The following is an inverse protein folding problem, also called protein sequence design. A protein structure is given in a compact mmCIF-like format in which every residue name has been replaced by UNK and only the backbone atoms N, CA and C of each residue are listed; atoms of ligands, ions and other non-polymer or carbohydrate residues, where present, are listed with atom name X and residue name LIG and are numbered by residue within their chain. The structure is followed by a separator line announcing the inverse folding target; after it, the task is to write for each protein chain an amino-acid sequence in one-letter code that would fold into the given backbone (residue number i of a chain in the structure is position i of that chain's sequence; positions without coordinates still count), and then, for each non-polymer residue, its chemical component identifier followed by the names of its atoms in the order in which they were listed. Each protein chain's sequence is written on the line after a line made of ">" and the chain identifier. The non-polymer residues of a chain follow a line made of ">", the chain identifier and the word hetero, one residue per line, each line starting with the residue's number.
data_IF_765398383054
#
_entry.id   IF_765398383054
#
_cell.length_a   1.000
_cell.length_b   1.000
_cell.length_c   1.000
_cell.angle_alpha   90.00
_cell.angle_beta   90.00
_cell.angle_gamma   90.00
#
_symmetry.space_group_name_H-M   'P 1'
#
loop_
_entity.id
_entity.type
_entity.pdbx_description
1 polymer ?
#
# COMPACT_ATOMS: atom_id res chain seq x y z
N UNK A 1 8.54 3.03 -6.79
CA UNK A 1 8.63 3.00 -5.07
C UNK A 1 10.09 3.67 -4.62
N UNK A 2 9.36 4.34 -3.64
CA UNK A 2 10.54 5.28 -3.22
C UNK A 2 11.59 4.19 -2.64
N UNK A 3 13.08 4.31 -2.44
CA UNK A 3 14.28 3.94 -2.33
C UNK A 3 14.45 3.14 -1.20
N UNK A 4 14.32 4.31 -0.03
CA UNK A 4 14.18 4.16 1.49
C UNK A 4 13.32 2.91 1.74
N UNK A 5 12.01 2.96 0.75
CA UNK A 5 10.78 1.61 1.39
C UNK A 5 11.48 0.25 0.74
N UNK A 6 12.09 0.22 -0.30
CA UNK A 6 12.79 -0.92 -0.87
C UNK A 6 14.01 -1.55 -0.10
N UNK A 7 14.70 -0.30 0.53
CA UNK A 7 15.65 -1.14 1.11
C UNK A 7 15.53 -1.93 2.79
N UNK A 8 14.02 -1.03 3.35
CA UNK A 8 13.05 -1.06 4.31
C UNK A 8 12.87 -3.03 4.16
N UNK A 9 12.18 -2.93 3.25
CA UNK A 9 11.04 -4.04 2.48
C UNK A 9 12.20 -5.29 2.49
N UNK A 10 13.27 -4.72 2.17
CA UNK A 10 14.07 -5.88 1.68
C UNK A 10 14.55 -6.55 3.30
N UNK A 11 15.06 -5.44 4.24
CA UNK A 11 15.23 -5.85 5.27
C UNK A 11 14.17 -6.70 6.14
N UNK A 12 13.46 -6.46 5.87
CA UNK A 12 11.99 -7.00 6.45
C UNK A 12 11.48 -8.63 6.02
N UNK A 13 12.61 -8.98 4.73
CA UNK A 13 12.27 -10.23 4.02
C UNK A 13 11.17 -10.21 2.61
N UNK A 14 10.77 -9.07 2.62
CA UNK A 14 9.90 -8.64 0.94
C UNK A 14 10.82 -8.57 -0.01
N UNK A 15 10.79 -9.96 -0.83
CA UNK A 15 11.56 -10.08 -1.70
C UNK A 15 11.13 -9.69 -2.72
N UNK A 16 9.45 -10.17 -3.35
CA UNK A 16 9.23 -9.39 -5.01
C UNK A 16 7.87 -9.16 -3.96
N UNK A 17 6.76 -8.48 -4.71
CA UNK A 17 5.54 -8.13 -5.30
C UNK A 17 4.60 -9.14 -5.14
N UNK A 18 3.56 -8.95 -4.40
CA UNK A 18 2.35 -10.10 -4.97
C UNK A 18 1.64 -9.46 -5.79
N UNK A 19 0.64 -10.30 -6.68
CA UNK A 19 0.12 -10.14 -7.69
C UNK A 19 -0.55 -9.13 -7.31
N UNK A 20 -1.65 -9.28 -6.04
CA UNK A 20 -2.42 -7.89 -5.82
C UNK A 20 -1.59 -7.11 -5.29
N UNK A 21 -0.30 -6.17 -5.04
CA UNK A 21 0.61 -5.07 -4.92
C UNK A 21 0.59 -4.89 -6.31
N UNK A 22 1.00 -6.08 -7.00
CA UNK A 22 1.34 -5.04 -8.51
C UNK A 22 0.08 -4.72 -9.41
N UNK A 23 -0.67 -5.30 -9.13
CA UNK A 23 -1.96 -5.28 -10.02
C UNK A 23 -2.59 -3.30 -9.73
N UNK A 24 -2.14 -3.08 -8.17
CA UNK A 24 -3.00 -2.12 -7.78
C UNK A 24 -2.22 -0.71 -8.12
N UNK A 25 -0.64 -1.05 -7.78
CA UNK A 25 0.23 0.05 -7.55
C UNK A 25 0.12 0.78 -8.59
N UNK A 26 -0.01 1.46 -9.56
CA UNK A 26 0.47 1.63 -10.53
C UNK A 26 -1.42 2.43 -10.19
N UNK A 27 -2.63 1.94 -10.87
CA UNK A 27 -3.49 2.66 -10.63
C UNK A 27 -3.80 3.68 -9.14
N UNK A 28 -3.52 2.86 -8.14
CA UNK A 28 -4.04 4.09 -7.14
C UNK A 28 -2.87 5.07 -7.45
N UNK A 29 -1.34 4.64 -7.64
CA UNK A 29 -0.46 5.80 -7.77
C UNK A 29 -0.79 7.28 -8.60
N UNK A 30 -1.55 6.76 -9.51
CA UNK A 30 -2.41 7.76 -10.53
C UNK A 30 -3.79 8.11 -10.01
N UNK A 31 -4.09 8.04 -8.39
CA UNK A 31 -5.58 8.96 -8.41
C UNK A 31 -6.78 8.16 -8.66
N UNK A 32 -6.62 6.62 -9.02
CA UNK A 32 -7.81 6.11 -9.85
C UNK A 32 -8.70 5.33 -8.51
N UNK A 33 -9.53 4.92 -8.79
CA UNK A 33 -10.35 4.12 -7.55
C UNK A 33 -10.49 2.63 -7.81
N UNK A 34 -10.13 1.74 -6.63
CA UNK A 34 -9.53 0.66 -6.78
C UNK A 34 -10.13 -0.46 -6.21
N UNK A 35 -10.99 -1.40 -6.95
CA UNK A 35 -11.63 -2.33 -5.49
C UNK A 35 -11.18 -3.68 -6.02
N UNK A 36 -10.58 -4.23 -4.88
CA UNK A 36 -9.10 -5.39 -4.98
C UNK A 36 -9.67 -6.31 -4.52
N UNK A 37 -9.80 -7.19 -4.95
CA UNK A 37 -10.23 -8.75 -4.33
C UNK A 37 -8.89 -9.18 -4.23
N UNK A 38 -9.02 -10.09 -3.58
CA UNK A 38 -7.90 -10.98 -3.27
C UNK A 38 -8.08 -11.73 -1.31
N UNK A 39 -7.02 -13.47 -1.38
CA UNK A 39 -7.64 -14.17 -0.17
C UNK A 39 -6.68 -13.62 0.83
N UNK A 40 -6.89 -13.97 1.70
CA UNK A 40 -6.07 -13.40 3.32
C UNK A 40 -4.63 -13.69 3.06
N UNK A 41 -3.79 -13.19 3.91
CA UNK A 41 -2.02 -12.99 3.54
C UNK A 41 -1.87 -13.03 2.03
N UNK A 42 -2.53 -12.77 0.89
CA UNK A 42 -2.03 -11.50 -0.07
C UNK A 42 -0.96 -10.94 -0.31
N UNK A 43 -1.25 -10.00 1.02
CA UNK A 43 -0.51 -8.83 1.17
C UNK A 43 -1.11 -7.48 0.85
N UNK A 44 -2.74 -7.84 0.97
CA UNK A 44 -3.75 -6.48 0.23
C UNK A 44 -3.30 -5.28 1.23
N UNK A 45 -2.71 -5.05 2.35
CA UNK A 45 -2.45 -3.82 3.76
C UNK A 45 -1.47 -3.17 2.60
N UNK A 46 -0.11 -3.97 2.71
CA UNK A 46 0.96 -3.07 1.91
C UNK A 46 0.81 -2.46 0.61
N UNK A 47 -0.75 -3.32 -0.72
CA UNK A 47 -0.74 -3.27 -1.64
C UNK A 47 -1.43 -1.59 -2.47
N UNK A 48 -2.25 -1.28 -0.96
CA UNK A 48 -2.83 0.16 -0.73
C UNK A 48 -2.12 0.89 -0.08
N UNK A 49 -1.02 0.33 1.15
CA UNK A 49 -0.97 1.31 2.27
C UNK A 49 0.56 2.08 1.49
N UNK A 50 1.68 1.04 0.33
CA UNK A 50 2.29 1.65 0.13
C UNK A 50 2.17 2.60 -1.46
N UNK A 51 1.69 2.65 -2.16
CA UNK A 51 1.42 4.05 -3.09
C UNK A 51 0.56 4.96 -2.75
N UNK A 52 -0.47 5.13 -1.49
CA UNK A 52 -1.04 6.07 -0.69
C UNK A 52 0.45 7.04 0.07
N UNK A 53 0.99 5.93 0.58
CA UNK A 53 2.23 7.03 1.27
C UNK A 53 2.82 7.60 0.56
N UNK A 54 3.09 6.87 -0.64
CA UNK A 54 4.12 7.91 -1.21
C UNK A 54 3.69 9.40 -1.92
N UNK A 55 1.72 9.21 -1.89
CA UNK A 55 1.50 10.75 -1.92
C UNK A 55 1.52 11.86 -0.90
N UNK A 56 1.56 11.38 0.00
CA UNK A 56 2.20 12.32 1.75
C UNK A 56 2.55 13.01 1.79
N UNK A 57 2.09 14.62 1.47
CA UNK A 57 3.64 15.67 1.78
C UNK A 57 3.44 15.54 3.22
N UNK A 58 4.91 16.20 4.34
CA UNK A 58 4.61 16.72 5.09
C UNK A 58 3.97 18.13 5.50
N UNK A 59 3.21 18.02 6.41
CA UNK A 59 2.61 19.49 6.75
C UNK A 59 1.54 19.61 6.57
N UNK A 60 0.38 19.09 5.75
CA UNK A 60 -0.55 18.46 5.10
C UNK A 60 -1.71 18.16 5.55
N UNK A 61 -1.99 18.03 7.14
CA UNK A 61 -2.88 17.55 8.28
C UNK A 61 -2.86 15.96 7.63
N UNK A 62 -4.49 15.51 8.28
CA UNK A 62 -4.92 14.22 7.65
C UNK A 62 -5.19 14.36 6.12
N UNK A 63 -4.02 13.55 5.51
CA UNK A 63 -3.51 13.35 3.78
C UNK A 63 -4.23 11.82 3.52
N UNK A 64 -4.26 10.77 4.29
CA UNK A 64 -4.77 9.63 4.57
C UNK A 64 -6.10 9.12 5.63
N UNK A 65 -6.70 8.66 5.37
CA UNK A 65 -7.66 7.95 6.32
C UNK A 65 -8.25 6.04 5.89
N UNK A 66 -7.78 5.47 6.68
CA UNK A 66 -7.99 3.55 6.54
C UNK A 66 -9.38 3.56 7.47
N UNK A 67 -10.27 3.07 7.05
CA UNK A 67 -11.86 2.59 7.62
C UNK A 67 -11.70 0.99 7.41
N UNK A 68 -11.58 0.56 8.48
CA UNK A 68 -12.25 -0.75 9.20
C UNK A 68 -13.14 -1.62 9.38
N UNK A 69 -13.62 -2.47 9.09
CA UNK A 69 -14.69 -3.07 10.23
C UNK A 69 -14.94 -3.33 10.93
N UNK A 70 -14.01 -3.13 11.65
CA UNK A 70 -13.43 -3.47 13.15
C UNK A 70 -12.53 -2.79 14.01
N UNK A 71 -12.00 -2.34 15.25
CA UNK A 71 -11.07 -2.41 15.80
C UNK A 71 -9.75 -3.36 15.96
N UNK A 72 -10.16 -4.56 15.45
CA UNK A 72 -8.83 -6.06 15.52
C UNK A 72 -8.53 -6.21 14.43
N UNK A 73 -8.40 -5.91 13.45
CA UNK A 73 -8.26 -6.02 11.63
C UNK A 73 -7.03 -4.97 11.94
#
# INVERSE_FOLDING_TARGET
>A
MIEEFKTHAAKLGYQQPTAIQKAVYQPLKDGQSVVGLAPTGSGKTVAFALPLLEQIQPDDGLSLLVIEPSAEL
#
